data_IF_299320783903
#
_entry.id   IF_299320783903
#
_cell.length_a   1.000
_cell.length_b   1.000
_cell.length_c   1.000
_cell.angle_alpha   90.00
_cell.angle_beta   90.00
_cell.angle_gamma   90.00
#
_symmetry.space_group_name_H-M   'P 1'
#
loop_
_entity.id
_entity.type
_entity.pdbx_description
1 polymer ?
#
# COMPACT_ATOMS: atom_id res chain seq x y z
N UNK A 1 -10.03 8.72 -23.51
CA UNK A 1 -8.48 8.92 -22.79
C UNK A 1 -8.74 9.77 -21.55
N UNK A 2 -8.67 9.78 -20.27
CA UNK A 2 -8.18 10.39 -19.21
C UNK A 2 -6.69 10.13 -18.79
N UNK A 3 -6.00 9.29 -19.20
CA UNK A 3 -4.76 9.08 -18.87
C UNK A 3 -3.28 9.97 -19.95
N UNK A 4 -2.70 10.31 -18.64
CA UNK A 4 -1.82 11.85 -18.85
C UNK A 4 -0.48 10.84 -19.10
N UNK A 5 0.14 11.33 -20.41
CA UNK A 5 1.40 10.70 -20.60
C UNK A 5 2.73 11.51 -20.59
N UNK A 6 3.79 10.76 -20.08
CA UNK A 6 5.03 11.79 -19.65
C UNK A 6 5.88 11.86 -21.10
N UNK A 7 6.71 12.24 -20.97
CA UNK A 7 7.83 12.48 -21.98
C UNK A 7 8.34 11.87 -22.98
N UNK A 8 8.08 10.44 -22.54
CA UNK A 8 7.92 9.53 -24.02
C UNK A 8 6.21 8.75 -23.54
N UNK A 9 5.57 8.56 -24.87
CA UNK A 9 4.49 7.86 -24.81
C UNK A 9 3.54 6.86 -24.25
N UNK A 10 5.25 5.86 -23.80
CA UNK A 10 4.91 4.65 -22.63
C UNK A 10 4.93 4.86 -21.25
N UNK A 11 5.49 5.79 -20.97
CA UNK A 11 5.23 6.70 -19.00
C UNK A 11 4.27 7.25 -19.14
N UNK A 12 3.46 6.65 -18.38
CA UNK A 12 1.76 7.43 -17.85
C UNK A 12 2.09 8.17 -16.43
N UNK A 13 1.20 8.48 -16.22
CA UNK A 13 1.04 9.66 -14.86
C UNK A 13 1.06 8.78 -13.60
N UNK A 14 0.19 7.40 -13.71
CA UNK A 14 0.21 6.31 -13.16
C UNK A 14 -1.24 5.52 -13.53
N UNK A 15 -1.29 4.32 -12.95
CA UNK A 15 -2.76 3.16 -12.85
C UNK A 15 -2.64 2.58 -12.04
N UNK A 16 -3.66 1.89 -11.74
CA UNK A 16 -3.69 0.64 -10.73
C UNK A 16 -5.38 0.06 -10.36
N UNK A 17 -5.20 -0.71 -9.48
CA UNK A 17 -6.54 -1.14 -9.20
C UNK A 17 -6.50 -1.66 -7.64
N UNK A 18 -7.61 -1.47 -7.18
CA UNK A 18 -7.58 -2.31 -5.61
C UNK A 18 -8.99 -3.02 -6.38
N UNK A 19 -8.40 -4.26 -5.23
CA UNK A 19 -9.54 -5.51 -5.17
C UNK A 19 -9.24 -6.36 -4.39
N UNK A 20 -10.16 -7.49 -4.01
CA UNK A 20 -9.90 -8.52 -2.41
C UNK A 20 -8.40 -9.33 -3.02
N UNK A 21 -8.13 -9.62 -2.11
CA UNK A 21 -7.55 -10.38 -1.93
C UNK A 21 -7.49 -11.79 -2.92
N UNK A 22 -6.16 -12.15 -3.78
CA UNK A 22 -6.47 -12.99 -4.65
C UNK A 22 -6.17 -14.72 -3.88
N UNK A 23 -6.56 -14.86 -3.15
CA UNK A 23 -6.33 -16.11 -2.26
C UNK A 23 -6.01 -17.42 -2.57
N UNK A 24 -6.91 -17.57 -3.99
CA UNK A 24 -7.04 -18.44 -4.82
C UNK A 24 -5.52 -19.04 -5.69
N UNK A 25 -4.61 -17.31 -5.86
CA UNK A 25 -3.62 -17.07 -6.55
C UNK A 25 -2.64 -17.63 -5.82
N UNK A 26 -2.60 -17.29 -4.16
CA UNK A 26 -1.47 -17.09 -3.38
C UNK A 26 -1.46 -18.43 -3.22
N UNK A 27 -2.24 -19.08 -2.87
CA UNK A 27 -2.40 -20.41 -2.68
C UNK A 27 -2.20 -21.81 -3.46
N UNK A 28 -2.38 -21.04 -4.85
CA UNK A 28 -1.69 -21.93 -5.89
C UNK A 28 -0.41 -21.91 -6.80
N UNK A 29 0.63 -20.67 -6.74
CA UNK A 29 1.70 -20.28 -6.54
C UNK A 29 2.48 -19.93 -5.68
N UNK A 30 2.50 -19.48 -4.77
CA UNK A 30 3.45 -19.47 -3.51
C UNK A 30 3.71 -20.85 -2.68
N UNK A 31 3.93 -21.46 -3.24
CA UNK A 31 3.90 -22.93 -2.99
C UNK A 31 5.26 -22.98 -1.34
N UNK A 32 6.08 -22.26 -1.02
CA UNK A 32 6.73 -22.19 -0.44
C UNK A 32 6.37 -21.77 0.98
N UNK A 33 4.81 -21.26 1.09
CA UNK A 33 4.27 -20.33 2.06
C UNK A 33 2.91 -21.73 2.28
N UNK A 34 2.79 -21.99 3.41
CA UNK A 34 1.53 -22.42 3.89
C UNK A 34 0.49 -21.61 4.57
N UNK A 35 -0.74 -21.22 3.67
CA UNK A 35 -1.59 -20.34 4.12
C UNK A 35 -3.09 -20.55 5.08
N UNK A 36 -2.83 -19.91 6.33
CA UNK A 36 -3.77 -20.33 7.27
C UNK A 36 -5.52 -20.19 6.22
N UNK A 37 -6.64 -20.12 6.99
CA UNK A 37 -7.55 -19.66 6.12
C UNK A 37 -7.70 -18.27 5.84
N UNK A 38 -8.80 -18.16 4.38
CA UNK A 38 -8.96 -16.65 4.15
C UNK A 38 -9.25 -15.52 5.37
N UNK A 39 -9.48 -14.44 5.58
CA UNK A 39 -9.26 -13.55 6.73
C UNK A 39 -8.17 -13.69 8.21
N UNK A 40 -7.24 -14.87 8.21
CA UNK A 40 -6.59 -15.11 9.04
C UNK A 40 -5.32 -15.56 8.60
N UNK A 41 -4.99 -14.29 7.34
CA UNK A 41 -3.63 -13.61 6.90
C UNK A 41 -3.93 -12.80 6.25
N UNK A 42 -3.09 -11.48 6.50
CA UNK A 42 -2.83 -10.43 5.88
C UNK A 42 -1.41 -10.20 4.77
N UNK A 43 -1.97 -9.05 3.73
CA UNK A 43 -0.60 -9.18 2.92
C UNK A 43 0.03 -7.77 2.84
N UNK A 44 1.11 -7.27 3.21
CA UNK A 44 1.88 -6.14 2.94
C UNK A 44 1.90 -6.17 1.43
N UNK A 45 1.56 -5.07 0.81
CA UNK A 45 2.15 -5.15 -0.95
C UNK A 45 2.93 -3.71 -0.35
N UNK A 46 4.36 -3.94 -1.33
CA UNK A 46 4.94 -2.82 -1.05
C UNK A 46 6.47 -2.68 -2.23
N UNK A 47 6.68 -1.37 -2.46
CA UNK A 47 7.69 -0.42 -3.32
C UNK A 47 8.91 -0.34 -2.38
N UNK A 48 10.06 -1.41 -2.55
CA UNK A 48 11.47 -1.08 -1.94
C UNK A 48 12.65 -1.11 -2.72
N UNK A 49 13.50 -0.69 -2.23
CA UNK A 49 14.50 -0.11 -2.71
C UNK A 49 15.18 -0.75 -3.73
N UNK A 50 15.99 -0.93 -4.74
CA UNK A 50 16.73 -1.72 -5.68
C UNK A 50 17.71 -2.22 -5.37
N UNK A 51 18.53 -1.09 -3.95
CA UNK A 51 19.51 -1.62 -3.56
C UNK A 51 19.32 -3.04 -2.52
N UNK A 52 19.77 -4.09 -2.47
CA UNK A 52 19.90 -5.61 -1.71
C UNK A 52 19.97 -5.00 -0.73
N UNK A 53 21.04 -4.37 0.16
CA UNK A 53 21.45 -4.42 1.42
C UNK A 53 19.91 -3.87 1.81
N UNK A 54 19.77 -2.24 1.48
CA UNK A 54 18.69 -1.26 1.58
C UNK A 54 17.54 -1.96 2.13
N UNK A 55 17.18 -3.12 1.24
CA UNK A 55 15.79 -3.71 0.70
C UNK A 55 15.79 -4.84 2.02
N UNK A 56 16.90 -5.57 2.26
CA UNK A 56 17.28 -6.83 2.77
C UNK A 56 17.02 -6.16 4.71
N UNK A 57 17.45 -5.00 4.35
CA UNK A 57 17.50 -4.12 6.19
C UNK A 57 15.55 -3.85 6.27
N UNK A 58 15.44 -3.54 5.31
CA UNK A 58 13.82 -3.10 5.63
C UNK A 58 12.66 -4.18 6.03
N UNK A 59 13.32 -5.85 5.11
CA UNK A 59 12.46 -6.77 5.15
C UNK A 59 13.00 -7.47 6.59
N UNK A 60 13.95 -7.60 6.95
CA UNK A 60 14.11 -7.66 8.31
C UNK A 60 13.65 -6.49 9.91
N UNK A 61 13.84 -5.47 9.00
CA UNK A 61 12.60 -4.60 10.03
C UNK A 61 11.63 -4.79 9.97
N UNK A 62 10.92 -4.83 9.04
CA UNK A 62 9.39 -5.51 8.83
C UNK A 62 9.01 -6.83 9.81
N UNK A 63 9.91 -7.86 9.57
CA UNK A 63 9.62 -8.79 10.06
C UNK A 63 9.78 -8.75 11.64
N UNK A 64 10.79 -7.77 12.27
CA UNK A 64 10.95 -7.55 13.73
C UNK A 64 9.61 -7.09 14.30
N UNK A 65 9.18 -6.38 13.58
CA UNK A 65 7.85 -5.53 13.93
C UNK A 65 6.62 -6.52 14.37
N UNK A 66 6.71 -7.30 13.10
CA UNK A 66 5.08 -8.28 12.98
C UNK A 66 5.64 -9.17 14.02
N UNK A 67 6.92 -9.79 14.06
CA UNK A 67 7.02 -10.81 15.85
C UNK A 67 6.70 -9.97 17.10
N UNK A 68 7.40 -8.67 17.10
CA UNK A 68 7.37 -7.90 18.24
C UNK A 68 5.23 -7.42 18.56
N UNK A 69 4.81 -7.39 17.16
CA UNK A 69 3.34 -7.52 17.20
C UNK A 69 2.89 -8.80 17.80
N UNK A 70 3.10 -9.78 17.89
CA UNK A 70 2.55 -11.43 17.94
C UNK A 70 2.12 -11.87 17.42
N UNK A 71 3.05 -11.19 15.87
CA UNK A 71 2.27 -12.33 14.41
C UNK A 71 2.93 -12.97 14.00
N UNK A 72 2.66 -13.73 13.33
CA UNK A 72 3.65 -14.54 12.21
C UNK A 72 4.30 -13.88 11.14
N UNK A 73 5.43 -13.96 10.63
CA UNK A 73 5.83 -14.22 9.33
C UNK A 73 6.15 -15.29 8.60
N UNK A 74 4.72 -15.14 8.00
CA UNK A 74 4.61 -16.65 6.94
C UNK A 74 5.04 -16.49 5.62
N UNK A 75 6.07 -15.76 5.59
CA UNK A 75 6.56 -15.35 4.23
C UNK A 75 6.77 -14.19 3.28
N UNK A 76 7.78 -14.10 2.06
CA UNK A 76 7.86 -13.35 1.28
C UNK A 76 7.58 -13.75 -0.37
N UNK A 77 7.02 -12.37 -1.21
CA UNK A 77 7.08 -12.86 -2.61
C UNK A 77 7.56 -11.96 -3.13
N UNK A 78 8.08 -11.73 -4.30
CA UNK A 78 8.47 -10.95 -5.64
C UNK A 78 7.27 -10.84 -5.90
N UNK A 79 6.60 -9.45 -6.50
CA UNK A 79 5.96 -9.64 -7.29
C UNK A 79 5.90 -9.82 -8.93
N UNK A 80 5.42 -10.75 -9.63
CA UNK A 80 6.21 -11.02 -11.27
C UNK A 80 5.92 -10.08 -12.11
N UNK A 81 6.92 -9.09 -12.55
CA UNK A 81 6.58 -8.11 -13.34
C UNK A 81 6.83 -8.10 -14.86
N UNK A 82 6.38 -7.60 -16.04
CA UNK A 82 7.48 -7.57 -16.91
C UNK A 82 7.67 -5.64 -17.43
N UNK A 83 8.72 -5.35 -17.10
CA UNK A 83 9.84 -4.52 -16.62
C UNK A 83 9.75 -3.62 -18.27
N UNK A 84 9.98 -4.91 -19.53
CA UNK A 84 9.83 -4.32 -20.69
C UNK A 84 8.92 -3.36 -21.18
N UNK A 85 7.80 -3.41 -20.66
CA UNK A 85 6.66 -2.89 -21.35
C UNK A 85 6.51 -1.42 -20.82
N UNK A 86 7.63 -1.08 -19.60
CA UNK A 86 7.17 0.05 -19.02
C UNK A 86 8.26 1.02 -20.21
N UNK A 87 7.82 2.64 -20.18
CA UNK A 87 8.47 3.15 -20.85
C UNK A 87 10.19 3.71 -19.89
N UNK A 88 11.05 4.48 -20.50
CA UNK A 88 12.21 4.78 -19.87
C UNK A 88 12.24 5.50 -18.86
N UNK A 89 11.11 6.35 -18.30
CA UNK A 89 11.12 7.23 -17.33
C UNK A 89 11.05 6.34 -16.10
N UNK A 90 9.55 5.30 -16.16
CA UNK A 90 8.90 4.63 -15.67
C UNK A 90 10.12 3.91 -14.95
N UNK A 91 10.67 3.23 -16.12
CA UNK A 91 11.80 1.95 -15.72
C UNK A 91 13.02 2.50 -15.08
N UNK A 92 13.18 3.53 -15.19
CA UNK A 92 14.42 4.26 -14.88
C UNK A 92 14.04 4.36 -12.98
N UNK A 93 12.98 4.76 -12.55
CA UNK A 93 12.60 4.45 -11.20
C UNK A 93 12.23 3.44 -10.66
N UNK A 94 11.68 2.76 -11.41
CA UNK A 94 11.09 1.18 -11.30
C UNK A 94 11.59 0.80 -9.70
N UNK A 95 10.66 0.45 -8.59
CA UNK A 95 11.05 0.04 -7.31
C UNK A 95 10.97 -1.43 -6.97
N UNK A 96 11.46 -2.82 -6.44
CA UNK A 96 11.61 -3.81 -6.52
C UNK A 96 9.70 -4.19 -5.51
N UNK A 97 9.34 -4.79 -6.16
CA UNK A 97 8.12 -4.83 -5.63
C UNK A 97 7.57 -6.07 -4.97
N UNK A 98 7.37 -6.09 -3.81
CA UNK A 98 7.56 -7.18 -2.06
C UNK A 98 6.16 -7.14 -2.07
N UNK A 99 5.66 -8.34 -1.50
CA UNK A 99 4.60 -9.01 -0.86
C UNK A 99 4.97 -9.90 0.55
N UNK A 100 5.20 -9.57 1.97
CA UNK A 100 4.78 -9.95 2.97
C UNK A 100 3.61 -10.55 3.47
N UNK A 101 3.73 -11.73 3.40
CA UNK A 101 2.49 -12.67 3.98
C UNK A 101 2.22 -12.49 5.53
N UNK A 102 1.69 -11.83 6.10
CA UNK A 102 1.69 -12.05 7.94
C UNK A 102 0.32 -13.13 8.36
N UNK A 103 0.30 -13.72 9.51
CA UNK A 103 -0.41 -14.76 9.65
C UNK A 103 -1.01 -14.57 11.28
N UNK A 104 -2.47 -14.10 11.08
CA UNK A 104 -2.94 -13.49 12.28
C UNK A 104 -2.88 -14.70 13.52
N UNK A 105 -2.55 -14.13 15.00
CA UNK A 105 -2.73 -14.44 15.92
C UNK A 105 -3.39 -13.62 16.68
N UNK A 106 -4.17 -14.47 17.31
CA UNK A 106 -5.27 -13.09 18.55
C UNK A 106 -4.83 -12.17 19.43
N UNK A 107 -5.25 -10.87 18.96
CA UNK A 107 -4.69 -9.84 20.17
C UNK A 107 -6.14 -10.04 20.89
N UNK A 108 -5.72 -9.74 22.25
CA UNK A 108 -6.76 -8.96 22.98
C UNK A 108 -7.58 -7.39 22.45
N UNK A 109 -8.44 -6.96 22.11
CA UNK A 109 -8.82 -5.40 22.06
C UNK A 109 -8.80 -5.24 20.54
N UNK A 110 -8.38 -5.76 20.30
CA UNK A 110 -7.57 -5.38 18.49
C UNK A 110 -8.01 -6.20 17.37
N UNK A 111 -8.63 -5.79 16.03
CA UNK A 111 -9.11 -6.92 15.34
C UNK A 111 -7.92 -6.80 14.63
N UNK A 112 -7.17 -7.82 13.77
CA UNK A 112 -6.74 -8.07 12.48
C UNK A 112 -6.20 -6.82 11.67
N UNK A 113 -7.19 -6.14 11.05
CA UNK A 113 -6.60 -4.95 10.53
C UNK A 113 -6.27 -4.03 11.32
N UNK A 114 -6.57 -3.56 12.54
CA UNK A 114 -6.07 -2.88 13.20
C UNK A 114 -4.91 -3.04 13.61
N UNK A 115 -4.47 -4.43 13.88
CA UNK A 115 -2.79 -4.47 13.91
C UNK A 115 -1.91 -4.50 13.01
N UNK A 116 -2.83 -5.11 12.05
CA UNK A 116 -1.67 -4.86 10.58
C UNK A 116 -1.63 -3.01 10.36
N UNK A 117 -2.16 -2.41 10.09
CA UNK A 117 -2.13 -0.77 10.73
C UNK A 117 -1.49 -0.75 11.29
N UNK A 118 -0.64 -0.68 12.50
CA UNK A 118 0.16 -0.43 13.60
C UNK A 118 1.13 -0.86 13.30
N UNK A 119 1.72 -2.56 12.71
CA UNK A 119 2.45 -3.01 12.29
C UNK A 119 2.87 -1.69 10.99
N UNK A 120 2.11 -1.45 9.75
CA UNK A 120 2.56 -0.38 8.81
C UNK A 120 2.94 1.03 9.37
N UNK A 121 2.03 1.57 10.72
CA UNK A 121 2.61 2.91 11.00
C UNK A 121 3.86 2.40 11.66
N UNK A 122 4.35 1.42 12.41
CA UNK A 122 5.38 1.22 12.94
C UNK A 122 6.68 1.48 11.99
N UNK A 123 6.47 0.40 11.03
CA UNK A 123 6.86 0.17 9.72
C UNK A 123 7.68 1.51 9.15
N UNK A 124 6.52 2.42 8.65
CA UNK A 124 7.19 3.61 8.00
C UNK A 124 7.84 4.39 9.05
N UNK A 125 7.64 5.14 10.64
CA UNK A 125 8.49 5.39 11.31
C UNK A 125 9.86 4.68 11.39
N UNK A 126 10.39 3.59 11.69
CA UNK A 126 11.44 2.86 11.50
C UNK A 126 12.11 2.98 10.18
N UNK A 127 11.24 3.00 9.23
CA UNK A 127 11.99 3.08 8.16
C UNK A 127 12.29 4.58 7.85
N UNK A 128 11.65 5.52 8.09
CA UNK A 128 12.27 7.49 7.64
C UNK A 128 12.91 6.96 9.39
N UNK A 129 13.32 6.73 10.41
CA UNK A 129 14.52 6.75 11.22
C UNK A 129 15.42 6.17 10.33
N UNK A 130 15.77 4.98 9.90
CA UNK A 130 16.79 4.74 8.58
C UNK A 130 16.88 5.30 8.29
N UNK A 131 16.67 6.16 7.44
CA UNK A 131 16.82 7.18 5.87
C UNK A 131 16.42 6.30 4.82
N UNK A 132 15.64 5.11 4.84
CA UNK A 132 15.53 4.11 3.81
C UNK A 132 14.29 4.86 3.30
N UNK A 133 14.21 4.54 1.69
CA UNK A 133 12.89 5.04 1.54
C UNK A 133 11.89 3.51 0.74
N UNK A 134 10.74 3.62 1.48
CA UNK A 134 9.70 2.69 0.77
C UNK A 134 8.20 2.81 0.68
N UNK A 135 7.30 2.51 0.39
CA UNK A 135 6.08 2.39 0.30
C UNK A 135 5.25 1.70 0.35
N UNK A 136 4.50 1.44 1.34
CA UNK A 136 3.39 0.55 1.49
C UNK A 136 1.85 0.72 0.49
N UNK A 137 1.97 -0.12 -0.50
CA UNK A 137 0.46 0.30 -1.10
C UNK A 137 -0.46 -0.22 -0.38
N UNK A 138 -0.90 -1.49 0.21
CA UNK A 138 -1.59 -1.67 0.78
C UNK A 138 -0.76 -2.63 1.89
N UNK A 139 -1.92 -3.02 2.72
CA UNK A 139 -1.99 -3.92 3.97
C UNK A 139 -2.90 -4.21 4.87
N UNK A 140 -3.60 -5.49 4.18
CA UNK A 140 -5.04 -5.83 4.80
C UNK A 140 -4.93 -7.42 4.88
N UNK A 141 -6.13 -7.79 4.97
CA UNK A 141 -6.05 -9.35 4.93
C UNK A 141 -7.73 -9.45 3.86
N UNK A 142 -8.21 -8.10 3.51
CA UNK A 142 -9.25 -8.21 2.77
C UNK A 142 -8.94 -7.68 1.15
N UNK A 143 -8.17 -6.69 1.37
CA UNK A 143 -8.14 -5.99 -0.01
C UNK A 143 -6.22 -6.00 -0.19
N UNK A 144 -6.17 -5.89 -1.72
CA UNK A 144 -4.76 -5.80 -2.14
C UNK A 144 -4.95 -4.71 -3.41
N UNK A 145 -3.78 -3.36 -3.26
CA UNK A 145 -3.47 -2.55 -4.29
C UNK A 145 -2.00 -3.06 -5.17
N UNK A 146 -2.39 -2.90 -6.58
CA UNK A 146 -1.45 -2.96 -7.59
C UNK A 146 -1.70 -1.69 -8.69
N UNK A 147 -0.20 -0.57 -8.61
CA UNK A 147 -0.35 0.06 -9.29
C UNK A 147 1.15 0.17 -9.45
N UNK A 148 0.97 1.47 -10.42
CA UNK A 148 2.47 1.95 -10.58
C UNK A 148 2.57 3.21 -11.45
N UNK A 149 3.52 3.47 -11.89
CA UNK A 149 4.02 4.31 -12.92
C UNK A 149 3.26 3.72 -14.24
N UNK A 150 2.58 3.81 -14.98
CA UNK A 150 2.30 2.94 -15.95
C UNK A 150 0.80 3.70 -16.43
N UNK A 151 0.93 3.20 -17.78
CA UNK A 151 -0.90 3.82 -18.41
C UNK A 151 -1.41 2.57 -18.25
N UNK A 152 -2.88 3.04 -18.51
CA UNK A 152 -4.09 1.72 -18.41
C UNK A 152 -3.91 0.76 -18.78
N UNK A 153 -3.45 0.89 -20.03
CA UNK A 153 -3.11 -0.36 -20.79
C UNK A 153 -1.67 -1.16 -20.85
N UNK A 154 -0.88 -0.92 -20.25
CA UNK A 154 0.24 -1.35 -19.47
C UNK A 154 0.03 -1.96 -18.03
N UNK A 155 -0.93 -1.76 -16.91
CA UNK A 155 -1.36 -2.23 -16.04
C UNK A 155 -1.26 -3.45 -15.62
N UNK A 156 -1.97 -4.32 -17.07
CA UNK A 156 -2.50 -5.38 -16.64
C UNK A 156 -1.14 -6.13 -17.82
N UNK A 157 -0.38 -5.48 -18.16
CA UNK A 157 0.92 -6.36 -18.87
C UNK A 157 1.72 -5.75 -18.41
N UNK A 158 2.14 -5.22 -17.12
CA UNK A 158 3.02 -5.64 -16.45
C UNK A 158 2.93 -5.99 -15.19
N UNK A 159 1.69 -6.47 -14.84
CA UNK A 159 1.97 -7.18 -13.58
C UNK A 159 1.09 -8.75 -13.99
N UNK A 160 2.24 -10.12 -14.01
CA UNK A 160 1.82 -11.51 -14.23
C UNK A 160 0.54 -11.50 -13.58
N UNK A 161 0.33 -11.17 -12.28
CA UNK A 161 -0.78 -11.80 -11.64
C UNK A 161 -2.12 -11.10 -12.09
N UNK A 162 -2.17 -10.13 -12.76
CA UNK A 162 -3.38 -9.49 -13.18
C UNK A 162 -3.70 -9.78 -14.27
N UNK A 163 -3.38 -11.07 -14.99
CA UNK A 163 -3.30 -11.70 -16.19
C UNK A 163 -3.63 -13.44 -15.80
N UNK A 164 -3.43 -13.31 -14.87
CA UNK A 164 -3.68 -15.07 -14.21
C UNK A 164 -5.16 -15.37 -13.91
N UNK A 165 -5.47 -16.11 -14.53
CA UNK A 165 -7.56 -16.75 -14.21
C UNK A 165 -7.46 -16.93 -12.97
N UNK A 166 -6.94 -17.17 -11.76
CA UNK A 166 -6.65 -17.51 -10.43
C UNK A 166 -6.64 -15.90 -9.60
N UNK A 167 -6.63 -15.42 -10.30
CA UNK A 167 -6.75 -13.91 -9.71
C UNK A 167 -8.22 -13.27 -9.90
N UNK A 168 -8.95 -13.97 -8.96
CA UNK A 168 -9.96 -13.48 -8.65
C UNK A 168 -10.38 -12.46 -7.52
N UNK A 169 -11.60 -11.79 -8.06
CA UNK A 169 -12.27 -10.59 -7.05
C UNK A 169 -13.65 -10.18 -7.71
N UNK A 170 -14.64 -10.43 -6.20
CA UNK A 170 -15.87 -10.00 -6.38
C UNK A 170 -16.04 -8.69 -6.75
N UNK A 171 -15.36 -7.73 -6.65
CA UNK A 171 -15.20 -6.03 -7.15
C UNK A 171 -13.69 -5.55 -7.48
N UNK A 172 -13.28 -4.48 -8.23
CA UNK A 172 -12.39 -3.79 -8.52
C UNK A 172 -12.42 -2.57 -8.76
N UNK A 173 -11.75 -1.48 -7.68
CA UNK A 173 -11.47 -0.02 -8.12
C UNK A 173 -10.41 0.48 -8.76
N UNK A 174 -10.75 0.86 -9.91
CA UNK A 174 -9.57 0.98 -11.14
C UNK A 174 -9.77 2.81 -11.20
N UNK A 175 -8.18 3.04 -11.04
CA UNK A 175 -8.06 4.85 -11.61
C UNK A 175 -7.04 4.79 -12.47
N UNK A 176 -7.03 5.57 -13.56
CA UNK A 176 -6.54 5.83 -14.12
C UNK A 176 -5.89 7.51 -14.30
N UNK A 177 -4.57 8.02 -13.57
CA UNK A 177 -4.52 9.04 -13.03
C UNK A 177 -3.62 10.28 -14.32
N UNK A 178 -4.33 11.16 -14.07
CA UNK A 178 -3.99 12.45 -14.61
C UNK A 178 -3.70 13.52 -14.06
N UNK A 179 -2.04 13.90 -14.13
CA UNK A 179 -0.99 14.41 -13.27
C UNK A 179 -1.16 16.33 -13.96
N UNK A 180 -1.42 17.02 -13.12
CA UNK A 180 -1.80 18.55 -13.60
C UNK A 180 -0.93 18.83 -12.56
N UNK A 181 -0.76 19.09 -11.53
CA UNK A 181 -0.30 19.94 -11.06
C UNK A 181 1.27 19.12 -9.85
N UNK A 182 1.31 18.02 -10.00
CA UNK A 182 2.23 17.06 -9.28
C UNK A 182 3.17 16.42 -10.73
N UNK A 183 4.37 16.29 -9.48
CA UNK A 183 4.86 15.32 -10.66
C UNK A 183 4.72 13.70 -10.43
N UNK A 184 4.32 13.47 -11.50
CA UNK A 184 3.99 11.52 -11.23
C UNK A 184 4.97 10.81 -10.95
N UNK A 185 4.87 9.71 -9.98
CA UNK A 185 5.51 8.99 -8.91
C UNK A 185 5.07 7.74 -8.99
N UNK A 186 6.23 6.47 -8.84
CA UNK A 186 5.41 5.22 -8.42
C UNK A 186 4.08 5.43 -7.26
N UNK A 187 5.13 5.97 -6.05
CA UNK A 187 4.01 6.27 -4.76
C UNK A 187 2.41 6.63 -5.20
N UNK A 188 2.41 7.56 -6.00
CA UNK A 188 1.74 8.77 -6.41
C UNK A 188 0.38 8.18 -7.42
N UNK A 189 0.58 6.91 -7.75
CA UNK A 189 -0.20 6.17 -8.72
C UNK A 189 -1.24 5.59 -7.64
N UNK A 190 -2.87 6.18 -8.08
CA UNK A 190 -3.78 5.50 -7.31
C UNK A 190 -4.28 4.13 -8.01
N UNK A 191 -4.89 3.57 -6.92
CA UNK A 191 -5.29 3.82 -5.86
C UNK A 191 -4.45 3.94 -4.82
N UNK A 192 -4.73 4.97 -4.06
CA UNK A 192 -4.50 4.84 -2.57
C UNK A 192 -4.91 3.74 -1.98
N UNK A 193 -4.60 3.42 -0.44
CA UNK A 193 -5.03 1.74 0.23
C UNK A 193 -6.77 1.90 0.39
N UNK A 194 -7.78 3.00 0.68
CA UNK A 194 -8.79 2.93 0.59
C UNK A 194 -9.73 3.51 -1.20
N UNK A 195 -9.00 4.59 -1.07
CA UNK A 195 -9.63 5.65 -2.12
C UNK A 195 -9.12 5.62 -3.17
N UNK A 196 -10.12 6.22 -4.26
CA UNK A 196 -9.41 7.10 -5.75
C UNK A 196 -10.41 8.15 -5.27
N UNK A 197 -9.35 9.59 -5.70
CA UNK A 197 -9.73 10.90 -6.41
C UNK A 197 -9.29 11.64 -7.09
N UNK A 198 -10.13 11.92 -7.93
CA UNK A 198 -9.84 12.55 -9.48
C UNK A 198 -10.03 14.41 -9.40
N UNK A 199 -9.51 14.94 -8.01
CA UNK A 199 -9.82 16.09 -8.02
C UNK A 199 -8.72 16.65 -6.94
N UNK A 200 -8.90 18.45 -6.77
CA UNK A 200 -8.76 18.73 -5.44
C UNK A 200 -9.47 19.13 -4.64
N UNK A 201 -9.27 19.32 -3.08
CA UNK A 201 -10.09 18.76 -1.72
C UNK A 201 -9.73 20.75 -1.74
N UNK A 202 -10.95 20.92 -1.32
CA UNK A 202 -11.50 22.42 -1.24
C UNK A 202 -11.18 22.68 0.33
N UNK A 203 -10.73 23.92 0.59
CA UNK A 203 -10.35 24.05 2.41
C UNK A 203 -9.42 23.07 2.62
N UNK A 204 -8.58 22.79 2.13
CA UNK A 204 -7.57 21.68 2.43
C UNK A 204 -6.99 21.59 3.67
N UNK A 205 -6.55 22.73 4.20
CA UNK A 205 -6.02 23.68 5.26
C UNK A 205 -6.32 23.52 6.70
N UNK A 206 -8.30 23.72 6.16
CA UNK A 206 -9.26 23.84 7.12
C UNK A 206 -9.34 22.39 7.96
N UNK A 207 -9.45 21.70 6.31
CA UNK A 207 -9.66 20.08 6.98
C UNK A 207 -8.34 19.37 7.96
N UNK A 208 -7.33 19.54 7.53
CA UNK A 208 -6.45 19.14 8.23
C UNK A 208 -6.37 19.97 9.54
N UNK A 209 -6.40 20.97 9.51
CA UNK A 209 -6.30 21.73 11.34
C UNK A 209 -7.82 20.92 11.70
N UNK A 210 -8.45 20.50 11.02
CA UNK A 210 -9.87 20.16 11.85
C UNK A 210 -9.76 18.96 12.63
N UNK A 211 -8.59 18.03 11.40
CA UNK A 211 -8.34 16.52 11.59
C UNK A 211 -7.63 16.34 12.71
N UNK A 212 -6.33 17.32 12.99
CA UNK A 212 -5.18 17.78 13.61
C UNK A 212 -5.74 17.98 15.64
N UNK A 213 -7.16 18.65 15.38
CA UNK A 213 -7.52 19.32 16.19
C UNK A 213 -8.45 18.03 17.24
N UNK A 214 -8.83 17.19 16.42
CA UNK A 214 -9.68 15.55 17.01
C UNK A 214 -8.68 14.29 16.94
N UNK A 215 -7.74 14.14 16.36
CA UNK A 215 -6.99 12.90 16.22
C UNK A 215 -6.61 12.01 17.25
N UNK A 216 -6.29 12.95 18.29
CA UNK A 216 -5.63 13.11 19.85
C UNK A 216 -6.99 11.88 20.58
N UNK A 217 -7.82 12.21 20.07
CA UNK A 217 -9.17 11.76 21.11
C UNK A 217 -9.42 10.72 20.54
N UNK A 218 -9.35 10.71 19.11
CA UNK A 218 -9.79 9.52 17.93
C UNK A 218 -9.21 8.36 18.15
N UNK A 219 -7.81 8.66 18.23
CA UNK A 219 -6.79 7.47 18.50
C UNK A 219 -6.88 7.09 19.80
N UNK A 220 -7.16 7.84 21.00
CA UNK A 220 -7.15 7.30 22.15
C UNK A 220 -8.08 6.06 22.68
N UNK A 221 -9.85 6.50 21.90
CA UNK A 221 -10.63 6.00 22.32
C UNK A 221 -10.49 4.91 21.44
N UNK A 222 -9.83 4.39 20.13
CA UNK A 222 -9.91 3.25 19.47
C UNK A 222 -8.34 2.19 19.42
N UNK A 223 -6.90 2.70 20.26
CA UNK A 223 -6.23 2.50 20.35
C UNK A 223 -5.52 2.57 21.76
N UNK A 224 -6.63 3.34 22.57
CA UNK A 224 -6.25 3.03 24.09
C UNK A 224 -4.92 3.68 24.32
N UNK A 225 -3.76 3.11 25.06
CA UNK A 225 -2.14 3.43 25.30
C UNK A 225 -1.21 3.64 23.84
N UNK A 226 -2.18 2.99 23.07
CA UNK A 226 -1.15 2.83 21.48
C UNK A 226 -1.54 3.98 21.00
N UNK A 227 -2.19 4.60 21.54
CA UNK A 227 -2.39 6.03 20.60
C UNK A 227 -1.34 6.70 19.67
N UNK A 228 -0.20 7.03 20.62
CA UNK A 228 0.46 7.51 20.02
C UNK A 228 1.34 6.89 18.56
N UNK A 229 1.04 5.16 18.65
CA UNK A 229 1.36 4.45 17.57
C UNK A 229 1.13 5.21 16.52
N UNK A 230 -0.28 5.31 16.30
CA UNK A 230 -0.88 6.10 14.94
C UNK A 230 -0.50 7.26 14.59
N UNK A 231 -0.43 8.23 15.54
CA UNK A 231 -0.32 9.39 15.15
C UNK A 231 1.09 10.32 14.86
N UNK A 232 0.92 11.14 14.06
CA UNK A 232 -0.11 12.07 13.30
C UNK A 232 -1.02 10.77 12.30
N UNK A 233 -2.08 11.08 12.44
CA UNK A 233 -2.88 10.50 11.38
C UNK A 233 -2.74 10.92 9.73
N UNK A 234 -2.70 12.21 9.31
CA UNK A 234 -2.19 12.92 8.29
C UNK A 234 -0.93 12.56 7.76
N UNK A 235 -0.45 12.01 6.83
CA UNK A 235 0.50 12.34 6.03
C UNK A 235 0.92 13.25 5.52
N UNK A 236 0.89 14.95 5.74
CA UNK A 236 0.89 16.26 4.95
C UNK A 236 2.37 16.28 4.19
N UNK A 237 2.84 15.21 4.02
CA UNK A 237 3.85 15.31 3.08
C UNK A 237 3.35 14.64 1.59
N UNK A 238 2.12 14.02 1.61
CA UNK A 238 1.57 13.30 0.59
C UNK A 238 0.36 14.10 -0.11
N UNK A 239 -0.37 14.15 -1.08
CA UNK A 239 -0.88 14.63 -1.77
C UNK A 239 -2.75 15.08 -1.41
N UNK A 240 -3.14 15.92 -1.36
CA UNK A 240 -4.76 16.01 -0.66
C UNK A 240 -5.46 15.16 -0.71
N UNK A 241 -5.82 13.66 -1.51
CA UNK A 241 -6.32 13.16 -1.79
C UNK A 241 -5.54 11.66 -1.09
N UNK A 242 -4.15 11.56 -1.11
CA UNK A 242 -3.77 10.74 0.33
C UNK A 242 -3.92 11.17 1.82
N UNK A 243 -4.16 12.39 1.99
CA UNK A 243 -4.61 12.69 3.38
C UNK A 243 -5.90 12.09 3.43
N UNK A 244 -6.49 12.27 2.65
CA UNK A 244 -8.41 11.51 2.76
C UNK A 244 -8.04 10.21 2.72
N UNK A 245 -7.40 9.76 2.10
CA UNK A 245 -7.04 8.47 2.04
C UNK A 245 -6.91 7.85 3.67
N UNK A 246 -5.93 8.71 3.91
CA UNK A 246 -5.08 8.02 5.51
C UNK A 246 -6.01 8.99 7.39
N UNK A 247 -6.89 10.01 6.39
CA UNK A 247 -8.59 9.87 7.08
C UNK A 247 -8.98 8.92 7.53
N UNK A 248 -9.41 8.12 6.27
CA UNK A 248 -10.73 7.76 5.96
C UNK A 248 -10.12 6.25 6.20
N UNK A 249 -9.22 5.68 5.98
CA UNK A 249 -8.69 4.33 6.70
C UNK A 249 -8.71 4.67 8.07
N UNK A 250 -8.94 5.57 8.37
CA UNK A 250 -8.06 5.84 10.07
C UNK A 250 -9.76 5.58 10.51
N UNK A 251 -10.57 5.96 10.00
CA UNK A 251 -11.92 6.26 10.55
C UNK A 251 -12.53 4.96 10.43
N UNK A 252 -12.48 4.03 8.98
CA UNK A 252 -12.54 3.21 9.16
C UNK A 252 -12.25 2.17 10.05
N UNK A 253 -11.20 1.64 10.87
CA UNK A 253 -10.53 1.30 11.20
C UNK A 253 -10.96 1.74 12.58
N UNK A 254 -11.16 2.65 12.96
CA UNK A 254 -11.98 3.30 14.60
C UNK A 254 -13.31 3.11 14.51
#
# INVERSE_FOLDING_TARGET
>A
HRGGQGSDAKTGDGAGILTQLPDRLFRETVRHISFPKKGDYGVFMMFLPREERERMRLERTLESIILTEGQDVLGWRTVPVRSEVLGSGARRTEPVIRQCFIGAQAMEGLTFERTLFLIRRAFERESEQLGLEQYVLSSSSETIVYKGLVTTDQLRAYFDDLRDERYQSGFGIVHSRFSTNTFPSWKRAHPNRYLIHNGEINTLQGNIRAMRGRERRLAETTYGNRAEEVLPILDETGSDSSMLDNAFEFLHLS
#
